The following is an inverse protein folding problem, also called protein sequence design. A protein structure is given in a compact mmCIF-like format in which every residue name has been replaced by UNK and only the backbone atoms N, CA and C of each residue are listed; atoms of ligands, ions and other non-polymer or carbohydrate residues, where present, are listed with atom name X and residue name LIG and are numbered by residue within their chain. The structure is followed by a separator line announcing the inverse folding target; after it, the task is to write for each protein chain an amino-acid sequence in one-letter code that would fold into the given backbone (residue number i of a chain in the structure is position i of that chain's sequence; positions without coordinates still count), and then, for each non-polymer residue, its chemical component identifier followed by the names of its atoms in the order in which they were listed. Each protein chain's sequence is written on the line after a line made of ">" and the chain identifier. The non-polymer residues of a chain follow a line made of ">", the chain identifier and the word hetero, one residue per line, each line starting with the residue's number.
data_IF_655037689697
#
_entry.id   IF_655037689697
#
_cell.length_a   1.000
_cell.length_b   1.000
_cell.length_c   1.000
_cell.angle_alpha   90.00
_cell.angle_beta   90.00
_cell.angle_gamma   90.00
#
_symmetry.space_group_name_H-M   'P 1'
#
loop_
_entity.id
_entity.type
_entity.pdbx_description
1 polymer ?
#
# COMPACT_ATOMS: atom_id res chain seq x y z
N UNK A 1 -3.49 -17.69 -6.76
CA UNK A 1 -4.33 -16.38 -7.57
C UNK A 1 -3.63 -15.31 -7.66
N UNK A 2 -3.33 -14.71 -6.21
CA UNK A 2 -2.44 -13.32 -6.21
C UNK A 2 -0.95 -13.81 -6.46
N UNK A 3 -0.40 -14.82 -5.79
CA UNK A 3 0.94 -15.38 -6.32
C UNK A 3 1.30 -15.90 -7.36
N UNK A 4 0.54 -16.29 -8.12
CA UNK A 4 0.41 -16.81 -9.77
C UNK A 4 0.07 -16.06 -10.72
N UNK A 5 -0.17 -14.23 -10.67
CA UNK A 5 -0.78 -13.87 -11.44
C UNK A 5 -1.90 -13.91 -12.03
N UNK A 6 -2.61 -14.46 -11.51
CA UNK A 6 -4.35 -14.71 -11.99
C UNK A 6 -4.68 -13.62 -11.57
N UNK A 7 -4.61 -12.77 -10.46
CA UNK A 7 -5.32 -11.66 -10.10
C UNK A 7 -4.88 -10.56 -9.88
N UNK A 8 -5.29 -9.82 -11.04
CA UNK A 8 -4.43 -8.37 -11.26
C UNK A 8 -5.74 -7.42 -10.43
N UNK A 9 -4.80 -6.87 -9.09
CA UNK A 9 -5.22 -5.90 -8.63
C UNK A 9 -4.45 -4.60 -8.79
N UNK A 10 -5.20 -3.48 -8.44
CA UNK A 10 -4.66 -1.81 -8.27
C UNK A 10 -4.22 -1.81 -7.37
N UNK A 11 -3.12 -1.16 -7.09
CA UNK A 11 -2.11 -0.74 -5.35
C UNK A 11 -2.33 0.49 -5.53
N UNK A 12 -2.86 1.27 -4.43
CA UNK A 12 -2.58 2.77 -4.07
C UNK A 12 -1.77 2.65 -2.90
N UNK A 13 -0.05 3.16 -3.31
CA UNK A 13 1.21 2.93 -2.27
C UNK A 13 1.42 4.49 -2.10
N UNK A 14 1.21 4.65 -1.12
CA UNK A 14 1.79 5.80 -0.43
C UNK A 14 3.30 5.12 0.66
N UNK A 15 4.00 6.28 0.34
CA UNK A 15 5.45 6.64 1.28
C UNK A 15 5.57 6.72 2.44
N UNK A 16 6.51 6.32 3.32
CA UNK A 16 6.78 7.11 4.61
C UNK A 16 6.36 6.56 5.51
N UNK A 17 7.02 5.71 7.11
CA UNK A 17 6.49 5.73 8.06
C UNK A 17 5.55 6.59 8.74
N UNK A 18 6.08 8.19 8.34
CA UNK A 18 5.24 9.14 9.12
C UNK A 18 3.63 9.33 8.63
N UNK A 19 3.26 8.44 7.01
CA UNK A 19 2.63 9.00 6.87
C UNK A 19 1.13 8.21 7.50
N UNK A 20 1.91 7.02 8.26
CA UNK A 20 0.70 5.93 8.45
C UNK A 20 -0.25 6.34 9.26
N UNK A 21 -0.82 7.49 9.80
CA UNK A 21 -2.25 7.92 10.08
C UNK A 21 -3.11 8.76 8.90
N UNK A 22 -2.36 8.88 8.57
CA UNK A 22 -3.00 10.09 7.39
C UNK A 22 -3.39 8.81 6.61
N UNK A 23 -2.57 7.82 5.85
CA UNK A 23 -2.76 6.67 5.26
C UNK A 23 -3.80 5.55 5.87
N UNK A 24 -3.87 5.27 6.95
CA UNK A 24 -5.14 4.45 7.39
C UNK A 24 -6.64 5.70 7.56
N UNK A 25 -6.55 6.87 7.50
CA UNK A 25 -7.67 7.29 7.29
C UNK A 25 -8.01 7.47 5.86
N UNK A 26 -7.46 7.45 5.09
CA UNK A 26 -7.87 7.21 3.40
C UNK A 26 -8.94 6.22 2.89
N UNK A 27 -8.87 5.21 4.17
CA UNK A 27 -9.42 3.88 4.04
C UNK A 27 -10.70 4.48 4.41
N UNK A 28 -11.15 5.05 5.60
CA UNK A 28 -12.34 5.76 5.67
C UNK A 28 -13.68 7.11 5.01
N UNK A 29 -12.26 7.37 4.45
CA UNK A 29 -12.33 8.73 3.29
C UNK A 29 -12.95 8.00 2.00
N UNK A 30 -12.99 7.31 1.82
CA UNK A 30 -12.95 6.20 0.50
C UNK A 30 -11.88 6.65 -0.71
N UNK A 31 -10.53 7.86 -0.28
CA UNK A 31 -9.88 8.10 -1.29
C UNK A 31 -8.43 6.60 -1.71
N UNK A 32 -9.21 5.48 -1.17
CA UNK A 32 -7.96 4.74 -2.19
C UNK A 32 -8.62 3.95 -2.85
N UNK A 33 -7.88 3.88 -4.14
CA UNK A 33 -8.17 3.10 -5.35
C UNK A 33 -7.59 1.51 -4.72
N UNK A 34 -8.35 0.82 -5.22
CA UNK A 34 -8.31 -1.00 -4.71
C UNK A 34 -7.42 -1.09 -3.31
N UNK A 35 -6.21 -1.64 -3.23
CA UNK A 35 -5.78 -2.06 -2.55
C UNK A 35 -4.81 -0.90 -1.68
N UNK A 36 -4.44 0.07 -0.54
CA UNK A 36 -3.91 0.80 0.01
C UNK A 36 -3.03 -0.10 0.41
N UNK A 37 -1.49 0.49 0.49
CA UNK A 37 -0.06 -0.39 0.54
C UNK A 37 0.74 1.00 1.04
N UNK A 38 1.55 1.67 2.22
CA UNK A 38 2.76 2.10 2.66
C UNK A 38 3.94 1.36 2.78
N UNK A 39 4.53 2.01 2.10
CA UNK A 39 5.53 1.71 1.19
C UNK A 39 6.67 2.13 3.17
N UNK A 40 7.13 1.69 3.76
CA UNK A 40 8.31 1.82 4.84
C UNK A 40 10.12 2.01 4.75
N UNK A 41 10.46 1.08 3.67
CA UNK A 41 11.50 0.59 3.12
C UNK A 41 11.89 0.19 2.01
N UNK A 42 12.92 0.02 1.26
CA UNK A 42 13.10 -0.32 -0.13
C UNK A 42 13.41 -1.81 0.53
N UNK A 43 13.34 -2.86 -0.78
CA UNK A 43 13.65 -4.28 -0.52
C UNK A 43 14.97 -4.64 -0.12
N UNK A 44 16.00 -3.71 -1.33
CA UNK A 44 17.26 -3.67 -0.79
C UNK A 44 17.79 -3.29 1.01
N UNK A 45 16.93 -2.08 1.45
CA UNK A 45 17.11 -2.02 2.80
C UNK A 45 16.80 -3.10 3.40
N UNK A 46 15.95 -4.44 3.45
CA UNK A 46 16.20 -5.74 4.39
C UNK A 46 17.76 -6.21 4.37
N UNK A 47 18.18 -6.57 5.84
CA UNK A 47 19.24 -7.18 5.74
C UNK A 47 18.77 -9.52 5.01
#
# INVERSE_FOLDING_TARGET
>A
WNASGELVVEEDIQQGFENTPKTFLRLFQGKNLGKQLLRIAEVEDLP
#
